data_IF_050974722488
#
_entry.id   IF_050974722488
#
_cell.length_a   1.000
_cell.length_b   1.000
_cell.length_c   1.000
_cell.angle_alpha   90.00
_cell.angle_beta   90.00
_cell.angle_gamma   90.00
#
_symmetry.space_group_name_H-M   'P 1'
#
loop_
_entity.id
_entity.type
_entity.pdbx_description
1 polymer ?
#
# COMPACT_ATOMS: atom_id res chain seq x y z
N UNK A 1 19.80 -52.81 -24.23
CA UNK A 1 21.14 -51.88 -24.12
C UNK A 1 20.28 -50.58 -23.31
N UNK A 2 20.87 -50.90 -22.02
CA UNK A 2 20.26 -50.09 -20.69
C UNK A 2 20.66 -48.43 -21.63
N UNK A 3 19.28 -47.79 -21.36
CA UNK A 3 19.40 -46.48 -21.98
C UNK A 3 19.10 -45.98 -20.13
N UNK A 4 20.95 -45.43 -19.65
CA UNK A 4 21.13 -44.98 -18.39
C UNK A 4 20.47 -43.16 -18.53
N UNK A 5 19.29 -43.19 -18.86
CA UNK A 5 18.36 -41.70 -18.92
C UNK A 5 17.61 -41.93 -17.20
N UNK A 6 18.73 -42.24 -16.51
CA UNK A 6 18.46 -41.71 -15.10
C UNK A 6 18.39 -40.16 -14.85
N UNK A 7 17.74 -39.53 -15.35
CA UNK A 7 17.69 -38.12 -15.50
C UNK A 7 17.80 -37.79 -13.76
N UNK A 8 18.80 -37.69 -13.40
CA UNK A 8 18.96 -36.66 -12.15
C UNK A 8 17.90 -35.81 -12.05
N UNK A 9 16.42 -35.90 -11.83
CA UNK A 9 15.88 -35.31 -10.95
C UNK A 9 16.94 -34.55 -9.81
N UNK A 10 17.41 -33.72 -10.25
CA UNK A 10 18.34 -33.29 -8.94
C UNK A 10 16.68 -32.24 -8.86
N UNK A 11 16.00 -32.39 -7.77
CA UNK A 11 15.49 -31.94 -6.80
C UNK A 11 16.12 -30.62 -6.31
N UNK A 12 16.54 -29.38 -7.42
CA UNK A 12 16.80 -28.28 -6.99
C UNK A 12 15.36 -27.99 -6.08
N UNK A 13 15.73 -28.62 -4.94
CA UNK A 13 14.81 -27.50 -3.75
C UNK A 13 15.42 -26.30 -3.57
N UNK A 14 14.97 -25.58 -4.06
CA UNK A 14 15.37 -23.66 -3.86
C UNK A 14 14.20 -23.80 -2.73
N UNK A 15 14.99 -23.59 -1.94
CA UNK A 15 14.12 -23.45 -0.50
C UNK A 15 14.05 -21.63 -0.75
N UNK A 16 12.54 -21.23 -0.99
CA UNK A 16 11.95 -20.50 -0.38
C UNK A 16 12.31 -20.41 0.74
N UNK A 17 13.61 -19.92 1.42
CA UNK A 17 13.61 -18.99 2.42
C UNK A 17 12.68 -17.93 2.55
N UNK A 18 11.34 -18.09 2.23
CA UNK A 18 10.89 -16.89 2.59
C UNK A 18 11.19 -16.36 3.68
N UNK A 19 12.55 -15.62 3.95
CA UNK A 19 12.91 -14.93 5.08
C UNK A 19 11.01 -14.13 5.17
N UNK A 20 10.62 -14.40 5.84
CA UNK A 20 9.65 -13.45 6.66
C UNK A 20 10.39 -12.50 7.71
N UNK A 21 11.30 -11.59 7.26
CA UNK A 21 12.03 -10.76 7.89
C UNK A 21 10.54 -9.81 7.99
N UNK A 22 10.28 -10.14 9.76
CA UNK A 22 9.38 -9.37 10.68
C UNK A 22 9.88 -7.97 10.08
N UNK A 23 9.95 -7.10 9.68
CA UNK A 23 10.31 -5.88 9.68
C UNK A 23 8.99 -5.06 10.19
N UNK A 24 9.61 -5.42 11.71
CA UNK A 24 8.34 -4.41 12.19
C UNK A 24 8.58 -2.71 11.92
N UNK A 25 8.94 -2.18 10.40
CA UNK A 25 8.86 -1.58 9.38
C UNK A 25 7.62 -0.73 10.26
N UNK A 26 7.24 -0.09 10.74
CA UNK A 26 5.83 0.27 10.95
C UNK A 26 4.85 1.21 10.22
N UNK A 27 5.40 0.84 8.76
CA UNK A 27 4.63 1.51 7.55
C UNK A 27 3.54 1.07 7.63
N UNK A 28 2.52 -0.46 8.18
CA UNK A 28 1.39 -0.56 7.94
C UNK A 28 1.00 -1.48 9.23
N UNK A 29 0.01 -0.72 10.05
CA UNK A 29 -0.15 -1.08 11.03
C UNK A 29 -1.34 -2.14 11.20
N UNK A 30 -0.91 -3.43 11.10
CA UNK A 30 -2.01 -4.50 10.54
C UNK A 30 -3.17 -4.21 11.11
N UNK A 31 -3.11 -4.16 12.41
CA UNK A 31 -4.85 -3.76 12.93
C UNK A 31 -5.45 -2.91 12.39
N UNK A 32 -4.79 -1.61 11.95
CA UNK A 32 -5.31 -0.17 11.13
C UNK A 32 -5.29 -0.98 9.49
N UNK A 33 -4.88 -1.53 8.87
CA UNK A 33 -5.06 -2.42 7.66
C UNK A 33 -6.35 -2.93 7.57
N UNK A 34 -6.27 -3.90 8.61
CA UNK A 34 -7.69 -4.93 8.42
C UNK A 34 -8.95 -4.03 8.66
N UNK A 35 -8.89 -2.90 9.77
CA UNK A 35 -10.11 -2.01 10.02
C UNK A 35 -10.66 -1.05 8.89
N UNK A 36 -9.41 -0.81 7.95
CA UNK A 36 -9.21 -0.37 6.54
C UNK A 36 -10.08 -1.20 5.44
N UNK A 37 -9.87 -2.50 5.18
CA UNK A 37 -10.03 -3.39 3.98
C UNK A 37 -11.53 -3.86 4.71
N UNK A 38 -12.30 -3.91 6.15
CA UNK A 38 -13.13 -3.86 6.35
C UNK A 38 -14.29 -3.08 6.18
N UNK A 39 -14.31 -1.66 6.09
CA UNK A 39 -14.33 -0.75 5.97
C UNK A 39 -14.56 -0.75 4.88
N UNK A 40 -13.90 -0.34 3.77
CA UNK A 40 -13.77 -0.38 1.90
C UNK A 40 -14.74 -1.34 1.78
N UNK A 41 -14.84 -2.75 1.94
CA UNK A 41 -15.65 -4.08 1.59
C UNK A 41 -16.63 -3.62 1.89
N UNK A 42 -17.31 -3.25 3.16
CA UNK A 42 -18.41 -2.63 3.38
C UNK A 42 -18.72 -1.67 2.69
N UNK A 43 -18.63 -0.58 2.29
CA UNK A 43 -18.80 0.67 2.23
C UNK A 43 -19.28 0.62 -0.40
N UNK A 44 -17.85 -0.39 -0.66
CA UNK A 44 -17.73 -0.20 -1.44
C UNK A 44 -18.74 -1.65 -1.89
N UNK A 45 -19.53 -2.15 -1.24
CA UNK A 45 -20.22 -3.63 -1.67
C UNK A 45 -19.09 -4.35 -2.46
N UNK A 46 -17.92 -4.64 -1.87
CA UNK A 46 -17.11 -5.74 -2.36
C UNK A 46 -17.30 -6.80 -2.24
N UNK A 47 -17.48 -8.38 -2.93
CA UNK A 47 -17.93 -9.78 -2.58
C UNK A 47 -16.95 -10.41 -1.62
N UNK A 48 -16.91 -11.60 -1.48
CA UNK A 48 -16.00 -12.50 -1.05
C UNK A 48 -14.76 -12.70 -2.06
N UNK A 49 -15.81 -13.12 -3.29
CA UNK A 49 -14.75 -13.92 -3.92
C UNK A 49 -13.61 -12.31 -4.87
N UNK A 50 -14.56 -10.85 -4.92
CA UNK A 50 -13.60 -9.77 -5.25
C UNK A 50 -12.48 -9.79 -4.27
N UNK A 51 -13.03 -9.56 -2.96
CA UNK A 51 -11.90 -9.53 -1.60
C UNK A 51 -11.02 -10.23 -1.78
N UNK A 52 -10.95 -11.44 -2.03
CA UNK A 52 -9.66 -12.29 -2.12
C UNK A 52 -8.62 -11.62 -3.18
N UNK A 53 -9.24 -11.16 -4.31
CA UNK A 53 -8.31 -11.06 -5.36
C UNK A 53 -7.99 -8.91 -5.05
N UNK A 54 -8.71 -8.50 -4.16
CA UNK A 54 -8.59 -6.78 -3.79
C UNK A 54 -7.53 -6.59 -2.52
N UNK A 55 -7.55 -7.73 -1.80
CA UNK A 55 -6.55 -7.34 -0.83
C UNK A 55 -5.22 -7.41 -1.05
N UNK A 56 -4.31 -8.25 -2.02
CA UNK A 56 -3.18 -8.16 -2.29
C UNK A 56 -3.07 -6.78 -3.24
N UNK A 57 -3.83 -6.30 -3.41
CA UNK A 57 -3.75 -5.20 -4.74
C UNK A 57 -3.71 -4.03 -3.66
N UNK A 58 -4.47 -4.04 -2.39
CA UNK A 58 -4.42 -2.95 -1.55
C UNK A 58 -3.33 -3.17 -0.50
N UNK A 59 -2.85 -3.91 -0.34
CA UNK A 59 -1.56 -4.15 0.97
C UNK A 59 -0.54 -3.25 0.02
N UNK A 60 -0.65 -3.92 -0.90
CA UNK A 60 0.27 -3.10 -1.82
C UNK A 60 0.94 -1.92 -2.35
N UNK A 61 -0.34 -1.68 -2.28
CA UNK A 61 -1.04 0.09 -2.53
C UNK A 61 -0.88 1.01 -0.80
N UNK A 62 -1.06 0.52 0.18
CA UNK A 62 -0.98 1.13 1.05
C UNK A 62 0.59 0.71 1.55
N UNK A 63 1.32 -0.25 0.99
CA UNK A 63 2.87 -0.41 1.64
C UNK A 63 3.95 0.70 0.58
N UNK A 64 3.12 1.15 -0.91
CA UNK A 64 4.02 2.03 -1.50
C UNK A 64 3.53 3.59 -1.16
N UNK A 65 2.52 3.72 -0.75
CA UNK A 65 1.61 5.39 -0.37
C UNK A 65 2.90 5.40 0.96
N UNK A 66 2.48 4.15 2.25
CA UNK A 66 3.42 4.08 3.78
C UNK A 66 4.91 4.66 3.32
N UNK A 67 5.24 3.75 2.19
CA UNK A 67 6.68 4.10 1.81
C UNK A 67 7.38 5.89 1.20
N UNK A 68 6.24 6.23 0.25
CA UNK A 68 6.32 7.80 0.05
C UNK A 68 5.98 8.56 0.93
N UNK A 69 5.01 8.48 2.18
CA UNK A 69 5.43 9.14 2.98
C UNK A 69 6.51 9.38 4.40
N UNK A 70 6.76 8.12 4.58
CA UNK A 70 8.02 7.92 5.13
C UNK A 70 9.69 8.84 4.61
N UNK A 71 9.54 9.04 3.34
CA UNK A 71 10.20 10.05 2.75
C UNK A 71 9.93 11.60 3.26
N UNK A 72 8.85 11.58 3.45
CA UNK A 72 8.55 12.87 3.86
C UNK A 72 9.02 13.14 5.09
N UNK A 73 9.04 12.12 5.96
CA UNK A 73 9.25 12.69 7.70
C UNK A 73 10.85 13.15 7.24
N UNK A 74 11.93 12.87 6.43
CA UNK A 74 13.36 12.75 6.68
C UNK A 74 13.57 14.07 6.67
N UNK A 75 14.71 14.75 7.59
CA UNK A 75 14.59 16.43 7.61
C UNK A 75 15.45 16.53 6.23
N UNK A 76 15.29 17.70 5.98
CA UNK A 76 15.48 18.56 4.83
C UNK A 76 16.81 19.09 5.23
N UNK A 77 18.13 18.75 4.93
CA UNK A 77 19.39 19.72 5.32
C UNK A 77 19.09 20.85 4.96
N UNK A 78 19.30 21.83 6.24
CA UNK A 78 19.05 23.20 5.87
C UNK A 78 20.20 23.80 5.20
N UNK A 79 19.32 24.28 4.26
CA UNK A 79 20.86 25.03 3.13
C UNK A 79 20.06 26.75 3.11
N UNK A 80 21.19 27.52 3.91
CA UNK A 80 20.44 28.76 4.15
C UNK A 80 20.04 29.06 2.54
N UNK A 81 18.55 30.33 3.13
CA UNK A 81 17.61 31.33 2.52
C UNK A 81 17.13 30.12 1.95
N UNK A 82 16.66 29.68 0.89
CA UNK A 82 15.79 28.80 -0.03
C UNK A 82 15.04 27.67 0.94
N UNK A 83 14.98 27.55 1.69
CA UNK A 83 13.90 26.43 2.73
C UNK A 83 12.63 26.22 2.52
N UNK A 84 11.94 27.60 2.40
CA UNK A 84 10.63 27.61 1.95
C UNK A 84 10.09 26.93 0.53
N UNK A 85 11.31 27.63 -0.49
CA UNK A 85 10.73 27.41 -2.05
C UNK A 85 11.19 25.58 -2.02
N UNK A 86 12.23 25.22 -1.39
CA UNK A 86 12.98 23.50 -1.39
C UNK A 86 11.14 23.21 -0.74
N UNK A 87 10.63 23.58 0.23
CA UNK A 87 9.98 22.92 1.36
C UNK A 87 8.62 22.66 0.03
N UNK A 88 8.43 23.55 -0.20
CA UNK A 88 7.14 24.27 -1.10
C UNK A 88 7.44 22.50 -2.92
N UNK A 89 8.33 22.75 -3.18
CA UNK A 89 8.73 21.88 -4.26
C UNK A 89 8.75 20.34 -3.80
N UNK A 90 9.69 20.47 -3.25
CA UNK A 90 9.43 18.61 -1.89
C UNK A 90 7.86 18.57 -2.23
N UNK A 91 7.07 19.38 -1.53
CA UNK A 91 5.45 19.16 -1.29
C UNK A 91 4.85 18.37 -2.49
N UNK A 92 5.29 19.24 -3.50
CA UNK A 92 4.61 19.12 -5.07
C UNK A 92 4.74 18.06 -5.23
N UNK A 93 6.41 17.57 -5.57
CA UNK A 93 6.86 15.94 -6.40
C UNK A 93 6.41 14.97 -5.37
N UNK A 94 5.95 15.04 -4.17
CA UNK A 94 5.33 13.98 -3.20
C UNK A 94 4.06 13.60 -4.08
N UNK A 95 3.03 14.97 -4.24
CA UNK A 95 1.65 14.64 -4.29
C UNK A 95 1.62 14.57 -5.95
N UNK A 96 2.63 14.22 -7.11
CA UNK A 96 2.99 14.20 -7.93
C UNK A 96 3.06 12.42 -7.71
N UNK A 97 4.09 11.91 -7.06
CA UNK A 97 4.46 11.26 -7.01
C UNK A 97 2.86 10.76 -6.18
N UNK A 98 2.47 10.80 -5.42
CA UNK A 98 1.03 9.75 -4.69
C UNK A 98 0.08 9.32 -6.10
N UNK A 99 -0.38 10.85 -6.58
CA UNK A 99 -0.98 10.46 -7.94
C UNK A 99 -0.44 9.61 -9.05
N UNK A 100 0.64 9.41 -9.32
CA UNK A 100 1.25 8.47 -9.71
C UNK A 100 0.86 6.91 -9.55
N UNK A 101 0.86 6.78 -8.10
CA UNK A 101 0.99 5.49 -7.11
C UNK A 101 -0.90 5.20 -7.39
N UNK A 102 -1.50 6.00 -7.54
CA UNK A 102 -2.77 5.91 -7.31
C UNK A 102 -3.30 5.39 -8.75
N UNK A 103 -2.85 6.36 -9.75
CA UNK A 103 -3.29 6.02 -11.59
C UNK A 103 -2.88 4.73 -11.52
N UNK A 104 -1.76 4.00 -11.08
CA UNK A 104 -1.35 2.76 -11.35
C UNK A 104 -1.75 1.74 -10.65
N UNK A 105 -2.67 1.72 -9.42
CA UNK A 105 -3.34 0.84 -8.72
C UNK A 105 -4.71 1.01 -8.97
N UNK A 106 -5.30 2.05 -9.81
CA UNK A 106 -7.22 2.47 -10.70
C UNK A 106 -6.73 1.06 -11.79
N UNK A 107 -5.37 0.99 -12.46
CA UNK A 107 -6.14 -0.28 -13.19
C UNK A 107 -5.87 -1.61 -12.87
N UNK A 108 -4.94 -1.97 -11.90
CA UNK A 108 -4.81 -2.99 -10.93
C UNK A 108 -6.32 -3.41 -10.38
N UNK A 109 -6.66 -2.63 -9.35
CA UNK A 109 -8.30 -2.45 -9.06
C UNK A 109 -9.62 -2.56 -10.11
N UNK A 110 -9.38 -2.05 -11.39
CA UNK A 110 -10.17 -2.35 -12.63
C UNK A 110 -10.38 -3.98 -12.59
N UNK A 111 -8.94 -4.40 -12.57
CA UNK A 111 -8.96 -5.76 -12.97
C UNK A 111 -9.81 -7.08 -11.81
N UNK A 112 -10.35 -6.25 -10.68
CA UNK A 112 -11.00 -6.91 -10.09
C UNK A 112 -12.15 -6.12 -9.14
N UNK A 113 -12.52 -5.05 -9.65
CA UNK A 113 -13.73 -3.88 -9.19
C UNK A 113 -14.40 -3.82 -10.25
N UNK A 114 -15.78 -3.75 -9.71
CA UNK A 114 -16.25 -2.89 -11.33
C UNK A 114 -16.07 -1.57 -11.02
N UNK A 115 -16.38 -0.92 -12.49
CA UNK A 115 -16.57 0.52 -12.65
C UNK A 115 -16.80 1.68 -11.76
N UNK A 116 -18.05 1.10 -10.80
CA UNK A 116 -18.78 2.11 -10.22
C UNK A 116 -17.36 1.75 -8.60
N UNK A 117 -17.62 0.95 -8.35
CA UNK A 117 -16.61 0.33 -7.13
C UNK A 117 -15.19 0.95 -7.21
N UNK A 118 -14.50 0.94 -8.36
CA UNK A 118 -13.33 1.90 -9.01
C UNK A 118 -13.18 3.21 -8.44
N UNK A 119 -14.40 3.75 -9.40
CA UNK A 119 -14.76 4.89 -9.26
C UNK A 119 -15.31 5.75 -7.71
N UNK A 120 -15.37 5.19 -7.28
CA UNK A 120 -15.43 5.67 -5.33
C UNK A 120 -14.62 5.00 -4.47
N UNK A 121 -13.28 4.48 -5.18
CA UNK A 121 -12.64 3.74 -4.13
C UNK A 121 -12.04 4.67 -3.35
N UNK A 122 -11.15 6.06 -4.17
CA UNK A 122 -10.29 6.61 -3.63
C UNK A 122 -11.11 8.08 -2.71
N UNK A 123 -12.49 7.66 -3.21
CA UNK A 123 -13.31 9.00 -2.01
C UNK A 123 -13.58 8.01 -1.05
N UNK A 124 -13.64 6.75 -1.24
CA UNK A 124 -14.21 6.22 0.50
C UNK A 124 -13.14 6.06 0.75
N UNK A 125 -11.93 5.94 0.37
CA UNK A 125 -10.49 5.80 1.31
C UNK A 125 -9.69 6.85 1.75
N UNK A 126 -10.19 8.04 1.15
CA UNK A 126 -9.63 9.61 1.65
C UNK A 126 -10.72 9.44 3.25
N UNK A 127 -12.49 9.37 2.63
CA UNK A 127 -13.34 8.86 3.82
C UNK A 127 -12.61 8.64 5.44
N UNK A 128 -12.40 7.47 5.10
CA UNK A 128 -11.74 6.27 5.86
C UNK A 128 -10.78 6.86 6.67
N UNK A 129 -9.80 7.77 5.97
CA UNK A 129 -8.41 7.91 6.31
C UNK A 129 -8.70 9.71 7.58
N UNK A 130 -9.82 9.82 6.95
CA UNK A 130 -9.88 10.90 8.03
C UNK A 130 -10.41 11.09 9.00
N UNK A 131 -11.52 9.97 8.95
CA UNK A 131 -11.90 9.35 10.48
C UNK A 131 -10.66 8.42 11.16
N UNK A 132 -10.48 8.17 10.87
CA UNK A 132 -8.90 7.41 11.53
C UNK A 132 -7.91 8.31 12.34
N UNK A 133 -7.84 9.65 11.40
CA UNK A 133 -6.73 10.59 11.56
C UNK A 133 -7.99 11.50 13.21
N UNK A 134 -9.15 11.77 12.69
CA UNK A 134 -9.83 11.84 13.84
C UNK A 134 -9.90 11.19 15.03
N UNK A 135 -10.34 9.82 15.46
CA UNK A 135 -9.97 9.03 16.26
C UNK A 135 -8.47 8.98 17.51
N UNK A 136 -7.77 8.96 16.17
CA UNK A 136 -5.84 9.15 16.89
C UNK A 136 -6.05 10.75 17.58
N UNK A 137 -6.42 11.52 17.06
CA UNK A 137 -5.81 12.83 17.53
C UNK A 137 -6.79 12.81 18.84
N UNK A 138 -8.51 12.39 18.72
CA UNK A 138 -9.29 12.03 20.34
C UNK A 138 -8.22 11.58 21.34
N UNK A 139 -7.72 10.40 20.92
CA UNK A 139 -7.20 9.70 22.12
C UNK A 139 -5.35 10.20 22.43
N UNK A 140 -5.42 11.23 21.75
CA UNK A 140 -4.07 11.94 21.88
C UNK A 140 -4.26 13.16 23.14
N UNK A 141 -5.48 13.96 22.82
CA UNK A 141 -5.87 14.43 23.94
C UNK A 141 -6.59 14.86 25.08
N UNK A 142 -6.29 13.09 25.41
CA UNK A 142 -6.85 12.73 27.35
C UNK A 142 -4.92 12.66 27.53
#
# INVERSE_FOLDING_TARGET
MMNKLMILFTLMLIGLTSAATGSNNGFLNERLYKAKVRELVYRLHITADQQKKFEPIYRSYCEEMSALWAERKRPIKPSTSSDAAAIAKRKMEMQQRAQGIRMKYIDKLATVLNAEQVDRFFEVESIIQKKLKEKHDQATTK
#
